data_IF_575062446208
#
_entry.id   IF_575062446208
#
_cell.length_a   1.000
_cell.length_b   1.000
_cell.length_c   1.000
_cell.angle_alpha   90.00
_cell.angle_beta   90.00
_cell.angle_gamma   90.00
#
_symmetry.space_group_name_H-M   'P 1'
#
loop_
_entity.id
_entity.type
_entity.pdbx_description
1 polymer ?
#
# COMPACT_ATOMS: atom_id res chain seq x y z
N UNK A 1 -5.02 -28.94 -15.38
CA UNK A 1 -3.66 -28.65 -15.43
C UNK A 1 -3.36 -27.79 -15.54
N UNK A 2 -2.29 -27.51 -17.44
CA UNK A 2 -1.97 -26.73 -17.76
C UNK A 2 -2.80 -25.16 -18.19
N UNK A 3 -3.95 -25.27 -18.43
CA UNK A 3 -4.75 -24.50 -18.41
C UNK A 3 -5.04 -23.75 -17.44
N UNK A 4 -5.42 -24.51 -16.49
CA UNK A 4 -5.27 -23.89 -14.46
C UNK A 4 -4.25 -23.27 -14.38
N UNK A 5 -3.27 -23.92 -14.60
CA UNK A 5 -1.60 -23.07 -13.55
C UNK A 5 -1.87 -21.68 -14.25
N UNK A 6 -2.08 -21.62 -15.75
CA UNK A 6 -2.03 -20.59 -16.80
C UNK A 6 -3.27 -19.14 -16.02
N UNK A 7 -4.08 -19.85 -15.68
CA UNK A 7 -5.23 -19.12 -14.74
C UNK A 7 -4.60 -18.90 -13.53
N UNK A 8 -4.18 -19.60 -12.63
CA UNK A 8 -3.54 -19.14 -11.41
C UNK A 8 -2.69 -18.34 -11.45
N UNK A 9 -1.33 -18.44 -11.90
CA UNK A 9 -0.63 -17.54 -12.23
C UNK A 9 -1.19 -16.15 -12.94
N UNK A 10 -2.04 -15.93 -13.87
CA UNK A 10 -2.50 -14.79 -14.07
C UNK A 10 -3.41 -14.13 -12.76
N UNK A 11 -4.30 -14.46 -12.07
CA UNK A 11 -4.89 -14.19 -10.57
C UNK A 11 -3.84 -13.75 -9.99
N UNK A 12 -2.41 -14.34 -9.55
CA UNK A 12 -1.32 -13.69 -9.37
C UNK A 12 -1.14 -12.54 -9.77
N UNK A 13 -0.82 -12.40 -10.36
CA UNK A 13 0.14 -11.01 -11.51
C UNK A 13 -1.21 -10.37 -11.44
N UNK A 14 -2.69 -10.13 -11.53
CA UNK A 14 -3.61 -9.54 -11.97
C UNK A 14 -3.89 -9.13 -10.01
N UNK A 15 -3.32 -9.87 -9.10
CA UNK A 15 -3.96 -9.34 -7.86
C UNK A 15 -2.79 -8.29 -6.87
N UNK A 16 -2.02 -7.96 -7.97
CA UNK A 16 -0.86 -6.85 -7.65
C UNK A 16 -1.03 -5.25 -8.22
N UNK A 17 -0.98 -3.89 -7.75
CA UNK A 17 -1.20 -2.74 -8.23
C UNK A 17 -0.40 -2.59 -9.48
N UNK A 18 0.64 -3.43 -9.42
CA UNK A 18 2.01 -3.42 -10.80
C UNK A 18 1.22 -3.83 -12.28
N UNK A 19 0.16 -4.72 -12.13
CA UNK A 19 -0.90 -5.17 -13.44
C UNK A 19 -1.76 -4.52 -13.78
N UNK A 20 -1.90 -4.56 -14.95
CA UNK A 20 -3.02 -3.50 -15.84
C UNK A 20 -3.86 -4.24 -15.89
N UNK A 21 -4.17 -5.21 -15.23
CA UNK A 21 -5.83 -5.59 -15.01
C UNK A 21 -5.99 -5.63 -13.64
N UNK A 22 -5.26 -5.11 -12.64
CA UNK A 22 -5.57 -5.20 -11.28
C UNK A 22 -6.69 -4.17 -11.12
N UNK A 23 -7.49 -5.01 -10.39
CA UNK A 23 -9.32 -4.55 -9.92
C UNK A 23 -9.37 -3.94 -8.32
N UNK A 24 -8.77 -4.35 -7.58
CA UNK A 24 -9.11 -4.05 -6.27
C UNK A 24 -8.11 -5.10 -5.38
N UNK A 25 -7.56 -4.30 -4.07
CA UNK A 25 -7.21 -5.04 -3.50
C UNK A 25 -7.65 -6.55 -2.89
N UNK A 26 -6.85 -7.70 -2.96
CA UNK A 26 -6.72 -8.87 -2.17
C UNK A 26 -8.13 -8.88 -0.89
N UNK A 27 -7.67 -8.16 0.05
CA UNK A 27 -8.30 -8.21 1.30
C UNK A 27 -9.29 -7.90 1.11
N UNK A 28 -9.66 -6.68 0.29
CA UNK A 28 -10.99 -6.37 -0.07
C UNK A 28 -11.75 -7.08 -1.30
N UNK A 29 -11.13 -7.86 -2.00
CA UNK A 29 -12.08 -8.87 -2.74
C UNK A 29 -12.45 -10.12 -2.19
N UNK A 30 -12.23 -10.67 -0.76
CA UNK A 30 -12.78 -11.76 -0.39
C UNK A 30 -14.06 -11.95 -0.57
N UNK A 31 -15.14 -12.20 -0.86
CA UNK A 31 -16.48 -12.34 -1.03
C UNK A 31 -16.82 -13.69 -0.24
N UNK A 32 -18.06 -13.88 -0.28
CA UNK A 32 -18.53 -15.19 -0.29
C UNK A 32 -18.67 -16.52 -0.65
N UNK A 33 -18.30 -16.65 -1.83
CA UNK A 33 -17.42 -17.67 -3.18
C UNK A 33 -16.68 -17.87 -2.24
N UNK A 34 -15.33 -17.21 -2.52
CA UNK A 34 -14.23 -17.62 -1.73
C UNK A 34 -14.16 -18.40 -0.44
N UNK A 35 -15.06 -17.70 0.04
CA UNK A 35 -14.99 -18.23 2.12
C UNK A 35 -15.74 -19.62 1.50
N UNK A 36 -16.87 -19.97 1.24
CA UNK A 36 -17.04 -21.17 0.45
C UNK A 36 -15.92 -22.02 0.13
N UNK A 37 -15.06 -21.74 -1.18
CA UNK A 37 -14.14 -21.92 -1.91
C UNK A 37 -13.15 -22.55 -0.85
N UNK A 38 -13.07 -21.87 0.39
CA UNK A 38 -11.74 -22.30 1.21
C UNK A 38 -11.82 -23.59 2.34
N UNK A 39 -13.45 -23.24 2.51
CA UNK A 39 -14.10 -23.71 3.53
C UNK A 39 -14.11 -25.52 2.73
N UNK A 40 -14.35 -25.44 1.41
CA UNK A 40 -14.61 -26.88 0.41
C UNK A 40 -13.43 -27.35 0.23
N UNK A 41 -12.34 -26.53 0.02
CA UNK A 41 -10.38 -26.83 0.56
C UNK A 41 -9.88 -27.45 1.71
N UNK A 42 -10.37 -27.05 3.03
CA UNK A 42 -10.02 -27.42 4.20
C UNK A 42 -10.51 -28.73 4.58
N UNK A 43 -12.18 -29.06 4.47
CA UNK A 43 -12.73 -30.30 4.07
C UNK A 43 -11.85 -31.30 3.32
N UNK A 44 -11.81 -31.00 2.07
CA UNK A 44 -10.60 -31.99 0.83
C UNK A 44 -9.47 -32.34 1.33
N UNK A 45 -8.18 -31.12 1.84
CA UNK A 45 -7.50 -31.21 2.81
C UNK A 45 -7.34 -32.80 3.75
N UNK A 46 -8.27 -32.06 4.65
CA UNK A 46 -8.44 -32.76 5.90
C UNK A 46 -8.43 -34.65 5.72
N UNK A 47 -9.48 -34.89 4.50
CA UNK A 47 -10.35 -36.20 3.82
C UNK A 47 -8.65 -36.54 3.48
N UNK A 48 -8.08 -35.78 2.51
CA UNK A 48 -6.43 -36.17 2.11
C UNK A 48 -5.63 -36.69 3.24
N UNK A 49 -5.31 -36.12 3.99
CA UNK A 49 -4.28 -36.31 5.34
C UNK A 49 -5.12 -37.56 6.09
N UNK A 50 -6.22 -37.80 6.61
CA UNK A 50 -6.93 -38.27 7.56
C UNK A 50 -7.50 -39.42 7.29
N UNK A 51 -8.06 -39.65 5.76
CA UNK A 51 -8.83 -40.31 5.47
C UNK A 51 -10.55 -40.19 6.14
N UNK A 52 -10.22 -39.29 6.47
CA UNK A 52 -12.11 -39.13 7.51
C UNK A 52 -12.93 -38.14 6.68
N UNK A 53 -14.16 -37.83 6.39
CA UNK A 53 -14.96 -36.56 6.49
C UNK A 53 -14.89 -36.23 7.51
N UNK A 54 -14.52 -34.64 7.34
CA UNK A 54 -15.05 -33.80 8.13
C UNK A 54 -16.26 -32.87 7.70
N UNK A 55 -17.45 -32.30 8.69
CA UNK A 55 -18.51 -31.55 8.13
C UNK A 55 -18.12 -30.39 9.07
N UNK A 56 -17.98 -29.18 8.22
CA UNK A 56 -17.73 -28.15 8.90
C UNK A 56 -18.99 -26.63 8.58
N UNK A 57 -19.11 -26.48 9.63
CA UNK A 57 -21.11 -25.67 9.67
C UNK A 57 -20.39 -24.42 9.50
N UNK A 58 -20.59 -23.80 8.29
CA UNK A 58 -19.71 -21.99 8.25
C UNK A 58 -20.34 -21.35 9.14
N UNK A 59 -19.30 -20.94 10.15
CA UNK A 59 -20.06 -19.83 10.55
C UNK A 59 -20.38 -18.31 9.76
N UNK A 60 -20.86 -17.25 10.17
CA UNK A 60 -21.01 -16.00 9.48
C UNK A 60 -19.82 -15.53 9.18
N UNK A 61 -19.92 -14.92 7.86
CA UNK A 61 -18.65 -13.97 7.23
C UNK A 61 -18.57 -12.74 8.44
N UNK A 62 -17.00 -12.15 8.23
CA UNK A 62 -16.46 -12.06 9.01
C UNK A 62 -16.05 -10.01 8.13
N UNK A 63 -16.73 -9.06 7.66
CA UNK A 63 -16.12 -8.83 6.25
C UNK A 63 -15.67 -7.44 6.96
N UNK A 64 -15.69 -7.27 7.93
CA UNK A 64 -15.92 -6.16 8.51
C UNK A 64 -14.30 -6.25 9.86
N UNK A 65 -13.97 -7.75 9.67
CA UNK A 65 -12.84 -8.15 10.67
C UNK A 65 -11.57 -8.17 9.50
N UNK A 66 -10.66 -7.26 9.63
CA UNK A 66 -8.93 -7.12 8.76
C UNK A 66 -8.37 -8.58 8.93
N UNK A 67 -8.56 -8.77 10.02
CA UNK A 67 -8.07 -10.46 10.80
C UNK A 67 -8.47 -11.35 10.11
N UNK A 68 -9.99 -11.66 10.20
CA UNK A 68 -10.61 -12.91 9.22
C UNK A 68 -10.19 -12.73 7.79
N UNK A 69 -10.64 -11.72 7.64
CA UNK A 69 -10.05 -11.28 5.59
C UNK A 69 -8.52 -12.15 5.47
N UNK A 70 -7.53 -11.50 6.20
CA UNK A 70 -6.29 -12.16 6.63
C UNK A 70 -6.35 -13.55 6.44
N UNK A 71 -7.10 -14.23 7.15
CA UNK A 71 -6.89 -15.52 7.19
C UNK A 71 -7.55 -16.14 5.65
N UNK A 72 -8.91 -15.71 5.26
CA UNK A 72 -9.22 -15.98 4.12
C UNK A 72 -8.55 -15.73 3.11
N UNK A 73 -7.40 -14.72 3.17
CA UNK A 73 -6.40 -14.40 1.80
C UNK A 73 -5.57 -15.62 1.99
N UNK A 74 -5.11 -16.16 3.61
CA UNK A 74 -3.88 -17.04 3.45
C UNK A 74 -4.45 -18.39 2.97
N UNK A 75 -5.86 -19.04 3.09
CA UNK A 75 -6.34 -19.81 2.39
C UNK A 75 -6.29 -20.14 1.52
N UNK A 76 -7.06 -19.29 0.68
CA UNK A 76 -7.43 -18.64 -0.43
C UNK A 76 -5.94 -19.08 -1.43
N UNK A 77 -5.00 -18.47 -0.88
CA UNK A 77 -3.59 -18.49 -1.99
C UNK A 77 -2.96 -19.53 -1.56
N UNK A 78 -2.83 -20.14 -0.23
CA UNK A 78 -2.46 -21.61 0.25
C UNK A 78 -2.96 -22.62 -0.89
N UNK A 79 -3.99 -22.74 -1.26
CA UNK A 79 -5.23 -23.53 -1.89
C UNK A 79 -4.61 -23.11 -3.24
N UNK A 80 -4.42 -22.12 -3.84
CA UNK A 80 -3.81 -21.83 -5.53
C UNK A 80 -2.52 -22.17 -5.41
N UNK A 81 -2.03 -22.19 -4.22
CA UNK A 81 -0.14 -22.57 -4.29
C UNK A 81 0.12 -24.20 -4.58
N UNK A 82 -0.67 -24.16 -3.56
CA UNK A 82 -1.06 -26.21 -3.55
C UNK A 82 -1.25 -27.10 -4.78
N UNK A 83 -2.38 -26.25 -5.46
CA UNK A 83 -3.10 -26.23 -6.49
C UNK A 83 -2.00 -26.42 -8.03
N UNK A 84 -1.23 -25.17 -7.88
CA UNK A 84 -0.56 -24.97 -8.28
C UNK A 84 0.86 -25.84 -8.43
N UNK A 85 1.71 -26.09 -7.40
CA UNK A 85 2.36 -27.34 -6.79
C UNK A 85 1.97 -28.97 -7.70
N UNK A 86 0.78 -29.45 -7.53
CA UNK A 86 0.44 -30.58 -7.74
C UNK A 86 -0.01 -30.93 -9.10
N UNK A 87 -0.12 -29.38 -10.00
CA UNK A 87 -0.42 -29.77 -10.85
C UNK A 87 0.89 -29.96 -11.71
N UNK A 88 2.13 -29.14 -11.48
CA UNK A 88 3.47 -29.13 -11.70
C UNK A 88 3.85 -30.39 -11.98
N UNK A 89 3.80 -30.98 -10.87
CA UNK A 89 4.34 -32.68 -11.11
C UNK A 89 3.64 -33.57 -11.49
N UNK A 90 2.42 -33.14 -11.46
CA UNK A 90 1.78 -34.48 -12.06
C UNK A 90 2.16 -34.12 -14.07
N UNK A 91 2.17 -32.70 -13.99
CA UNK A 91 2.94 -32.37 -15.86
C UNK A 91 4.52 -32.94 -15.63
N UNK A 92 4.66 -32.99 -15.06
CA UNK A 92 6.41 -33.64 -15.13
C UNK A 92 6.31 -34.93 -14.55
N UNK A 93 5.50 -35.58 -14.11
CA UNK A 93 5.19 -37.22 -14.29
C UNK A 93 4.82 -37.72 -15.55
N UNK A 94 3.99 -36.81 -16.24
CA UNK A 94 3.30 -37.19 -17.77
C UNK A 94 4.49 -37.29 -18.89
N UNK A 95 5.55 -36.01 -18.21
CA UNK A 95 6.22 -35.67 -19.46
C UNK A 95 7.65 -36.86 -19.50
N UNK A 96 7.53 -37.38 -18.30
CA UNK A 96 9.10 -37.84 -17.52
C UNK A 96 8.17 -39.47 -18.21
N UNK A 97 6.88 -39.72 -18.34
CA UNK A 97 6.57 -41.27 -18.57
C UNK A 97 6.83 -41.22 -20.36
N UNK A 98 6.27 -40.14 -20.71
CA UNK A 98 6.16 -39.74 -22.59
C UNK A 98 7.59 -40.57 -22.80
N UNK A 99 9.10 -39.80 -22.44
CA UNK A 99 9.98 -39.75 -23.16
C UNK A 99 11.06 -40.72 -22.38
N UNK A 100 10.39 -41.41 -21.18
CA UNK A 100 11.36 -42.62 -20.97
C UNK A 100 12.21 -42.62 -19.98
N UNK A 101 11.84 -41.24 -19.29
CA UNK A 101 12.91 -40.52 -18.41
C UNK A 101 13.04 -41.01 -16.92
N UNK A 102 12.21 -42.25 -16.60
CA UNK A 102 11.83 -42.66 -14.57
C UNK A 102 13.16 -42.67 -14.35
N UNK A 103 14.23 -42.97 -15.08
CA UNK A 103 15.68 -43.54 -14.13
C UNK A 103 16.89 -42.38 -14.01
N UNK A 104 16.02 -40.97 -14.92
CA UNK A 104 16.79 -39.89 -14.25
C UNK A 104 16.24 -38.75 -13.79
N UNK A 105 15.50 -38.84 -13.85
CA UNK A 105 14.27 -37.62 -12.82
C UNK A 105 12.99 -38.16 -12.22
N UNK A 106 13.09 -37.05 -11.21
CA UNK A 106 11.76 -36.81 -10.76
C UNK A 106 10.52 -36.38 -11.08
N UNK A 107 9.18 -36.47 -10.18
CA UNK A 107 8.51 -35.67 -11.15
C UNK A 107 8.48 -34.66 -10.06
N UNK A 108 8.68 -34.62 -8.79
CA UNK A 108 8.57 -33.85 -7.56
C UNK A 108 9.22 -32.27 -7.85
N UNK A 109 8.81 -31.21 -7.49
CA UNK A 109 8.71 -29.88 -7.34
C UNK A 109 8.99 -29.57 -6.29
N UNK A 110 10.41 -28.91 -5.59
CA UNK A 110 10.10 -28.01 -4.12
C UNK A 110 9.22 -26.62 -4.30
N UNK A 111 8.75 -26.60 -2.91
CA UNK A 111 8.09 -25.54 -2.58
C UNK A 111 8.31 -24.37 -3.43
N UNK A 112 10.05 -23.93 -3.25
CA UNK A 112 10.08 -22.46 -3.53
C UNK A 112 10.35 -22.83 -4.88
N UNK A 113 10.05 -23.56 -5.71
CA UNK A 113 10.59 -23.05 -7.17
C UNK A 113 8.97 -22.64 -7.43
N UNK A 114 8.00 -22.63 -6.89
CA UNK A 114 6.37 -22.39 -7.48
C UNK A 114 6.48 -20.74 -7.97
N UNK A 115 5.98 -20.69 -8.56
CA UNK A 115 6.48 -19.20 -9.72
C UNK A 115 5.36 -18.40 -8.89
N UNK A 116 3.80 -18.26 -8.06
CA UNK A 116 2.84 -17.16 -7.59
C UNK A 116 3.87 -16.51 -5.90
N UNK A 117 2.87 -15.80 -5.71
CA UNK A 117 3.64 -14.91 -4.36
C UNK A 117 4.69 -14.67 -4.24
N UNK A 118 5.34 -14.13 -5.28
CA UNK A 118 6.92 -13.57 -5.73
C UNK A 118 7.04 -12.38 -5.15
N UNK A 119 6.18 -11.55 -4.62
CA UNK A 119 6.69 -10.28 -3.86
C UNK A 119 7.11 -9.84 -2.65
N UNK A 120 7.09 -11.27 -2.00
CA UNK A 120 7.74 -11.56 -0.54
C UNK A 120 6.81 -11.65 0.71
N UNK A 121 5.57 -11.67 0.10
CA UNK A 121 4.10 -12.12 0.74
C UNK A 121 4.57 -13.34 1.52
N UNK A 122 5.27 -14.56 0.97
CA UNK A 122 5.70 -16.03 1.59
C UNK A 122 7.05 -15.82 1.61
N UNK A 123 7.61 -16.67 2.71
CA UNK A 123 9.05 -17.60 2.53
C UNK A 123 8.53 -19.19 2.53
N UNK A 124 9.53 -19.76 2.05
CA UNK A 124 9.20 -21.33 2.08
C UNK A 124 10.45 -21.34 3.38
N UNK A 125 10.04 -22.17 4.56
CA UNK A 125 11.07 -22.45 5.55
C UNK A 125 10.68 -24.06 6.18
N UNK A 126 11.08 -24.99 6.46
CA UNK A 126 11.20 -25.86 6.58
C UNK A 126 10.26 -26.62 6.00
N UNK A 127 10.44 -26.60 4.76
CA UNK A 127 9.06 -27.02 3.53
C UNK A 127 7.94 -26.67 3.76
N UNK A 128 7.40 -25.48 4.46
CA UNK A 128 6.34 -25.24 4.52
C UNK A 128 5.91 -23.52 4.26
N UNK A 129 4.76 -23.49 3.98
CA UNK A 129 4.61 -21.63 3.77
C UNK A 129 4.62 -21.00 5.03
N UNK A 130 5.72 -19.98 5.09
CA UNK A 130 5.55 -18.72 6.13
C UNK A 130 4.64 -18.05 5.74
N UNK A 131 3.90 -17.43 5.92
CA UNK A 131 3.29 -15.89 5.77
C UNK A 131 3.93 -14.57 5.97
N UNK A 132 4.42 -13.28 5.37
CA UNK A 132 4.88 -12.15 5.55
C UNK A 132 3.33 -11.23 5.69
N UNK A 133 3.06 -11.06 6.86
CA UNK A 133 1.66 -10.27 7.31
C UNK A 133 1.86 -8.74 6.91
N UNK A 134 3.18 -8.66 7.41
CA UNK A 134 3.34 -7.11 6.93
C UNK A 134 3.44 -6.91 5.61
N UNK A 135 3.95 -7.64 4.49
CA UNK A 135 3.71 -7.51 3.25
C UNK A 135 2.47 -7.41 2.41
N UNK A 136 1.93 -8.17 2.92
CA UNK A 136 0.39 -8.36 2.32
C UNK A 136 -0.41 -6.90 3.38
N UNK A 137 -0.20 -5.89 4.40
CA UNK A 137 -0.91 -5.01 4.83
C UNK A 137 0.01 -3.94 4.20
N UNK A 138 1.47 -3.89 3.68
CA UNK A 138 2.15 -2.25 3.36
C UNK A 138 1.14 -2.14 1.72
N UNK A 139 0.73 -3.74 1.01
CA UNK A 139 -0.30 -3.40 -0.01
C UNK A 139 -1.34 -3.05 0.01
N UNK A 140 -2.09 -3.13 1.14
CA UNK A 140 -3.53 -2.44 1.52
C UNK A 140 -3.09 -1.06 1.51
N UNK A 141 -2.15 -0.32 2.74
CA UNK A 141 -1.81 0.80 2.72
C UNK A 141 -1.75 2.08 1.15
N UNK A 142 -0.77 0.61 0.65
CA UNK A 142 -0.53 1.54 -0.53
C UNK A 142 -1.69 1.67 -1.29
N UNK A 143 -3.03 0.57 -1.49
CA UNK A 143 -4.18 0.70 -2.20
C UNK A 143 -5.12 1.79 -1.81
N UNK A 144 -5.13 1.78 -0.47
CA UNK A 144 -5.54 3.18 0.46
C UNK A 144 -5.03 4.69 0.05
N UNK A 145 -3.55 4.28 -0.29
CA UNK A 145 -3.29 5.69 -0.52
C UNK A 145 -3.94 5.86 -2.29
N UNK A 146 -3.63 4.70 -2.92
CA UNK A 146 -4.29 5.02 -4.30
C UNK A 146 -5.89 5.44 -4.41
N UNK A 147 -6.39 4.94 -3.27
CA UNK A 147 -8.10 5.25 -3.27
C UNK A 147 -8.02 6.87 -3.10
N UNK A 148 -7.51 7.50 -2.32
CA UNK A 148 -7.68 9.02 -2.20
C UNK A 148 -6.86 9.84 -2.97
N UNK A 149 -5.58 9.26 -4.11
CA UNK A 149 -5.42 9.89 -4.82
C UNK A 149 -6.16 9.85 -6.17
N UNK A 150 -7.26 9.28 -5.50
CA UNK A 150 -7.89 8.68 -6.78
C UNK A 150 -7.40 8.09 -8.03
N UNK A 151 -6.31 7.43 -8.08
CA UNK A 151 -5.69 6.14 -8.67
C UNK A 151 -6.66 5.04 -8.94
N UNK A 152 -7.20 4.92 -7.51
CA UNK A 152 -8.28 3.77 -7.82
C UNK A 152 -9.68 4.37 -6.84
N UNK A 153 -10.90 3.50 -7.06
CA UNK A 153 -11.93 3.68 -6.42
C UNK A 153 -12.45 2.06 -5.76
N UNK A 154 -13.05 2.93 -4.35
CA UNK A 154 -14.28 1.45 -3.52
C UNK A 154 -14.98 0.86 -4.35
N UNK A 155 -15.94 1.80 -5.02
CA UNK A 155 -17.40 1.29 -6.04
C UNK A 155 -17.02 0.88 -7.24
N UNK A 156 -15.71 1.20 -7.84
CA UNK A 156 -15.72 0.71 -9.02
C UNK A 156 -14.37 -0.25 -9.29
N UNK A 157 -14.20 -0.74 -10.03
CA UNK A 157 -13.05 -2.00 -10.47
C UNK A 157 -12.37 -1.32 -11.20
N UNK A 158 -10.81 -1.52 -10.90
CA UNK A 158 -9.99 -1.02 -11.90
C UNK A 158 -9.28 0.02 -11.63
N UNK A 159 -8.92 0.80 -12.75
CA UNK A 159 -8.17 2.12 -12.39
C UNK A 159 -8.89 2.96 -12.92
N UNK A 160 -9.27 4.19 -11.84
CA UNK A 160 -9.56 5.01 -12.31
C UNK A 160 -9.35 6.73 -12.68
N UNK A 161 -8.40 7.29 -12.11
CA UNK A 161 -7.34 8.03 -12.98
C UNK A 161 -6.12 8.01 -13.27
N UNK A 162 -5.64 7.52 -14.22
CA UNK A 162 -4.68 7.30 -14.76
C UNK A 162 -4.11 8.07 -16.19
N UNK A 163 -4.87 9.07 -16.38
CA UNK A 163 -4.16 10.12 -17.43
C UNK A 163 -4.95 11.39 -16.93
N UNK A 164 -4.42 12.86 -17.13
CA UNK A 164 -4.76 14.03 -16.83
C UNK A 164 -6.03 14.08 -16.31
N UNK A 165 -6.65 13.57 -15.13
CA UNK A 165 -8.33 13.54 -14.45
C UNK A 165 -9.30 14.72 -15.07
N UNK A 166 -10.14 14.09 -15.82
CA UNK A 166 -11.35 15.18 -15.85
C UNK A 166 -11.93 15.55 -14.38
N UNK A 167 -13.04 16.40 -14.20
CA UNK A 167 -13.13 16.94 -13.00
C UNK A 167 -14.34 15.92 -12.29
N UNK A 168 -15.13 15.18 -13.10
CA UNK A 168 -16.28 13.95 -12.69
C UNK A 168 -15.19 12.56 -11.98
N UNK A 169 -13.74 12.47 -12.46
CA UNK A 169 -13.32 11.73 -11.99
C UNK A 169 -12.43 11.70 -10.23
N UNK A 170 -12.78 13.24 -10.02
CA UNK A 170 -12.38 13.43 -8.68
C UNK A 170 -13.72 14.30 -7.69
N UNK A 171 -14.37 13.17 -7.41
CA UNK A 171 -15.61 12.99 -6.52
C UNK A 171 -15.44 12.62 -5.30
N UNK A 172 -16.08 12.09 -4.43
CA UNK A 172 -17.06 11.90 -3.51
C UNK A 172 -17.97 10.52 -3.71
N UNK A 173 -18.03 10.01 -3.76
CA UNK A 173 -18.84 8.66 -3.25
C UNK A 173 -19.37 7.81 -2.48
N UNK A 174 -20.04 6.81 -2.49
CA UNK A 174 -20.28 6.27 -1.28
C UNK A 174 -19.69 4.71 -1.50
N UNK A 175 -19.10 4.61 0.14
CA UNK A 175 -19.31 2.68 0.03
C UNK A 175 -19.80 2.35 1.34
N UNK A 176 -19.94 1.12 1.32
CA UNK A 176 -21.22 0.67 2.39
C UNK A 176 -22.27 2.08 2.93
N UNK A 177 -22.28 2.69 2.60
CA UNK A 177 -23.64 3.71 2.87
C UNK A 177 -22.55 5.34 3.46
N UNK A 178 -21.28 5.10 3.70
CA UNK A 178 -20.38 6.40 4.22
C UNK A 178 -19.39 6.46 2.91
N UNK A 179 -19.37 8.52 3.30
CA UNK A 179 -18.88 8.74 1.96
C UNK A 179 -17.35 8.80 2.12
N UNK A 180 -16.92 8.35 0.89
CA UNK A 180 -15.12 8.17 0.77
C UNK A 180 -15.25 9.73 -0.17
N UNK A 181 -14.12 10.72 -0.26
CA UNK A 181 -13.71 11.92 -0.97
C UNK A 181 -12.02 11.08 -1.42
N UNK A 182 -12.26 11.47 -2.65
CA UNK A 182 -11.09 11.46 -3.09
C UNK A 182 -10.09 13.18 -3.01
N UNK A 183 -9.07 12.85 -2.57
CA UNK A 183 -7.88 14.12 -2.66
C UNK A 183 -8.13 15.23 -3.10
N UNK A 184 -8.57 16.68 -3.40
CA UNK A 184 -8.80 17.45 -4.50
C UNK A 184 -7.96 18.10 -5.58
N UNK A 185 -6.53 17.57 -4.96
CA UNK A 185 -5.37 17.61 -5.59
C UNK A 185 -4.15 16.68 -5.45
N UNK A 186 -4.82 15.39 -5.49
CA UNK A 186 -3.78 14.38 -5.15
C UNK A 186 -2.43 14.95 -4.70
N UNK A 187 -2.35 15.63 -3.03
CA UNK A 187 -1.14 16.07 -1.94
C UNK A 187 -1.59 15.54 -1.28
N UNK A 188 -1.19 14.29 -0.29
CA UNK A 188 -0.80 13.84 1.08
C UNK A 188 0.02 14.00 1.58
N UNK A 189 -0.20 15.11 2.50
CA UNK A 189 1.11 15.16 3.81
C UNK A 189 1.15 13.73 4.41
N UNK A 190 2.86 13.42 4.40
CA UNK A 190 3.09 12.22 4.79
C UNK A 190 4.22 12.63 6.11
N UNK A 191 3.67 13.14 6.80
CA UNK A 191 4.58 13.95 8.25
C UNK A 191 3.88 13.41 9.88
N UNK A 192 4.41 12.76 10.28
CA UNK A 192 4.42 12.32 11.43
C UNK A 192 2.90 13.61 12.22
N UNK A 193 2.28 13.26 13.35
CA UNK A 193 0.82 14.27 14.34
C UNK A 193 1.28 15.25 14.49
N UNK A 194 2.70 15.81 14.74
CA UNK A 194 2.56 17.61 14.86
C UNK A 194 2.96 18.07 13.87
N UNK A 195 1.34 17.95 12.86
CA UNK A 195 1.37 18.93 11.53
C UNK A 195 -0.20 19.64 11.90
N UNK A 196 -0.11 20.88 10.86
CA UNK A 196 -1.71 21.66 11.11
C UNK A 196 -2.33 20.37 9.98
N UNK A 197 -2.59 19.44 9.58
CA UNK A 197 -3.21 18.96 8.73
C UNK A 197 -4.08 17.88 9.00
N UNK A 198 -4.78 17.93 10.55
CA UNK A 198 -5.36 17.23 10.55
C UNK A 198 -6.26 16.41 10.18
N UNK A 199 -7.11 16.88 9.18
CA UNK A 199 -8.23 16.16 8.74
C UNK A 199 -6.84 15.51 6.95
N UNK A 200 -5.88 15.93 6.49
CA UNK A 200 -5.63 15.65 5.51
C UNK A 200 -3.89 14.79 5.44
N UNK A 201 -3.83 14.72 6.66
CA UNK A 201 -2.53 13.89 7.06
C UNK A 201 -2.90 12.56 6.65
N UNK A 202 -1.89 11.63 6.12
CA UNK A 202 -2.01 10.14 5.95
C UNK A 202 -2.28 9.04 6.74
N UNK A 203 -1.65 9.43 8.22
CA UNK A 203 -1.97 9.06 9.58
C UNK A 203 -3.85 8.89 9.35
N UNK A 204 -4.52 9.84 9.55
CA UNK A 204 -5.73 10.06 9.78
C UNK A 204 -6.37 9.78 8.56
N UNK A 205 -6.07 10.13 7.30
CA UNK A 205 -6.26 9.22 5.71
C UNK A 205 -6.83 8.26 6.37
N UNK A 206 -5.82 6.94 7.16
CA UNK A 206 -5.49 5.90 6.85
C UNK A 206 -6.31 5.36 8.05
N UNK A 207 -6.29 6.13 9.16
CA UNK A 207 -7.74 5.91 10.11
C UNK A 207 -9.04 5.90 9.41
N UNK A 208 -9.34 6.76 8.77
CA UNK A 208 -10.64 7.39 8.08
C UNK A 208 -10.99 5.97 7.04
N UNK A 209 -9.91 5.38 6.39
CA UNK A 209 -10.07 4.09 5.12
C UNK A 209 -10.32 3.14 6.23
N UNK A 210 -10.35 2.71 7.30
CA UNK A 210 -10.39 1.31 7.97
C UNK A 210 -11.47 1.65 8.54
N UNK A 211 -11.97 2.60 8.84
CA UNK A 211 -13.30 3.58 9.51
C UNK A 211 -14.54 3.18 8.11
N UNK A 212 -14.30 3.49 7.01
CA UNK A 212 -15.47 3.40 6.03
C UNK A 212 -14.89 1.83 5.09
N UNK A 213 -14.14 1.42 5.30
CA UNK A 213 -14.10 -0.02 4.34
C UNK A 213 -14.87 -1.12 5.71
N UNK A 214 -14.30 -1.31 6.96
CA UNK A 214 -14.10 -2.30 7.91
C UNK A 214 -15.43 -2.00 9.26
N UNK A 215 -15.74 -0.53 8.85
CA UNK A 215 -16.95 -0.19 9.60
C UNK A 215 -16.32 0.29 10.70
N UNK A 216 -17.26 0.66 12.39
CA UNK A 216 -16.87 1.02 13.30
C UNK A 216 -16.92 -0.02 14.20
N UNK A 217 -17.63 -1.18 14.31
CA UNK A 217 -17.69 -2.18 15.36
C UNK A 217 -15.97 -2.74 15.74
N UNK A 218 -15.42 -2.81 14.48
CA UNK A 218 -14.02 -3.73 14.95
C UNK A 218 -12.84 -2.80 14.91
N UNK A 219 -13.13 -1.46 14.47
CA UNK A 219 -11.86 -0.16 14.12
C UNK A 219 -10.97 -0.47 15.20
N UNK A 220 -10.88 -0.30 16.35
CA UNK A 220 -9.64 -0.56 17.31
C UNK A 220 -8.88 -2.07 16.77
N UNK A 221 -9.62 -3.33 16.83
CA UNK A 221 -9.15 -3.98 16.31
C UNK A 221 -8.52 -4.13 15.05
N UNK A 222 -9.09 -3.86 13.67
CA UNK A 222 -8.65 -3.36 12.74
C UNK A 222 -7.64 -2.39 12.51
N UNK A 223 -7.29 -1.49 13.68
CA UNK A 223 -5.90 -0.72 13.52
C UNK A 223 -5.10 -1.31 14.19
N UNK A 224 -5.12 -2.09 15.62
CA UNK A 224 -4.18 -2.99 16.30
C UNK A 224 -3.53 -4.24 15.09
N UNK A 225 -4.52 -4.85 14.76
CA UNK A 225 -4.23 -6.02 13.27
C UNK A 225 -3.05 -5.53 12.44
N UNK A 226 -3.13 -3.76 11.95
CA UNK A 226 -2.55 -3.66 11.25
C UNK A 226 -1.34 -3.09 11.75
N UNK A 227 -0.78 -2.34 13.05
CA UNK A 227 0.33 -1.99 13.48
C UNK A 227 1.09 -3.39 14.28
N UNK A 228 0.04 -4.68 14.56
CA UNK A 228 0.81 -5.82 15.21
C UNK A 228 1.79 -6.32 13.61
N UNK A 229 0.74 -6.54 12.33
CA UNK A 229 1.40 -7.07 11.17
C UNK A 229 3.11 -6.07 10.77
N UNK A 230 2.56 -4.78 10.94
CA UNK A 230 3.50 -4.17 10.06
C UNK A 230 4.63 -4.08 11.50
N UNK A 231 4.56 -4.39 12.70
CA UNK A 231 5.65 -4.96 13.73
C UNK A 231 5.71 -3.31 14.55
N UNK A 232 5.34 -2.29 14.37
CA UNK A 232 5.31 -1.16 14.90
C UNK A 232 3.84 0.03 14.20
N UNK A 233 3.73 1.59 14.54
CA UNK A 233 2.87 1.68 14.72
C UNK A 233 2.55 2.52 13.22
N UNK A 234 1.31 2.73 12.93
CA UNK A 234 1.29 3.67 11.16
C UNK A 234 1.80 4.46 10.76
N UNK A 235 2.01 5.76 11.91
CA UNK A 235 2.63 6.76 11.98
C UNK A 235 3.76 6.44 11.23
N UNK A 236 5.05 5.63 11.85
CA UNK A 236 6.12 5.19 12.16
C UNK A 236 6.67 4.10 10.35
N UNK A 237 5.44 3.64 10.08
CA UNK A 237 5.67 3.08 9.02
C UNK A 237 4.87 4.33 7.52
N UNK A 238 4.41 4.75 7.64
CA UNK A 238 3.87 6.12 6.72
C UNK A 238 4.98 6.92 6.59
N UNK A 239 5.36 7.42 8.01
CA UNK A 239 6.63 8.73 7.60
C UNK A 239 8.15 8.08 7.38
N UNK A 240 8.40 6.69 7.90
CA UNK A 240 9.74 6.45 7.77
C UNK A 240 10.09 5.27 6.70
N UNK A 241 8.99 4.45 6.77
CA UNK A 241 9.09 3.20 5.82
C UNK A 241 8.57 3.34 3.84
N UNK A 242 7.16 4.00 4.83
CA UNK A 242 6.18 3.83 2.97
C UNK A 242 7.14 4.23 2.03
N UNK A 243 7.85 5.54 2.09
CA UNK A 243 8.68 5.71 0.73
C UNK A 243 9.49 4.75 0.06
N UNK A 244 10.34 4.09 0.99
CA UNK A 244 11.08 3.30 0.38
C UNK A 244 10.41 1.72 -0.42
N UNK A 245 9.36 1.64 0.44
CA UNK A 245 8.79 0.14 -0.04
C UNK A 245 7.99 0.48 -1.16
N UNK A 246 7.61 1.33 -1.38
CA UNK A 246 6.63 2.41 -2.75
C UNK A 246 7.34 2.66 -3.72
N UNK A 247 9.10 2.81 -3.57
CA UNK A 247 10.13 3.39 -4.66
C UNK A 247 10.80 1.86 -5.34
N UNK A 248 10.47 0.97 -3.82
CA UNK A 248 10.98 -0.29 -4.21
C UNK A 248 10.00 -1.40 -5.27
N UNK A 249 8.45 -1.27 -5.34
CA UNK A 249 7.22 -2.37 -5.82
C UNK A 249 7.67 -1.30 -6.89
N UNK A 250 7.93 -0.11 -7.44
CA UNK A 250 7.67 0.24 -8.61
C UNK A 250 9.37 0.36 -9.27
N UNK A 251 10.21 -0.31 -9.00
CA UNK A 251 11.32 -0.16 -9.39
C UNK A 251 12.14 0.97 -9.49
N UNK A 252 12.37 1.90 -8.74
CA UNK A 252 12.50 3.32 -8.65
C UNK A 252 12.44 4.37 -10.00
N UNK A 253 10.68 3.88 -10.19
CA UNK A 253 10.25 4.41 -11.01
C UNK A 253 8.79 4.86 -10.14
N UNK A 254 8.83 5.25 -9.04
CA UNK A 254 7.76 5.63 -8.84
C UNK A 254 6.17 6.45 -9.03
N UNK A 255 5.34 5.81 -8.74
CA UNK A 255 3.84 6.62 -9.90
C UNK A 255 3.55 8.27 -8.76
N UNK A 256 4.08 7.78 -7.19
CA UNK A 256 3.66 9.06 -6.31
C UNK A 256 4.98 9.48 -5.74
N UNK A 257 5.09 10.73 -6.16
CA UNK A 257 6.22 11.26 -5.97
C UNK A 257 6.64 11.99 -4.74
N UNK A 258 7.54 12.07 -3.58
CA UNK A 258 7.85 12.52 -2.53
C UNK A 258 8.37 13.97 -2.85
N UNK A 259 7.80 15.22 -2.47
CA UNK A 259 8.47 16.17 -2.37
C UNK A 259 8.92 16.26 -1.18
N UNK A 260 9.98 16.75 -0.52
CA UNK A 260 10.94 16.39 0.99
C UNK A 260 12.03 17.14 1.14
N UNK A 261 11.91 17.79 2.09
CA UNK A 261 13.09 18.77 2.69
C UNK A 261 13.83 17.52 3.03
N UNK A 262 15.42 18.12 2.92
CA UNK A 262 16.70 17.52 2.94
C UNK A 262 16.45 16.17 4.39
N UNK A 263 16.22 16.30 5.28
CA UNK A 263 16.03 15.50 6.47
C UNK A 263 14.53 15.44 6.53
N UNK A 264 13.86 15.31 5.51
CA UNK A 264 12.39 15.00 5.81
C UNK A 264 11.85 15.84 7.06
N UNK A 265 11.99 17.00 7.30
CA UNK A 265 11.25 17.79 7.88
C UNK A 265 9.57 18.27 7.36
N UNK A 266 9.75 18.37 6.28
CA UNK A 266 8.29 18.24 5.08
C UNK A 266 8.43 17.68 4.35
N UNK A 267 7.47 16.41 4.22
CA UNK A 267 7.08 15.71 3.55
C UNK A 267 5.53 15.70 2.80
N UNK A 268 5.13 15.31 1.19
CA UNK A 268 4.14 15.16 0.72
C UNK A 268 4.38 14.56 0.05
N UNK A 269 3.10 13.46 -0.20
CA UNK A 269 3.45 12.52 -1.69
C UNK A 269 2.79 13.01 -2.67
N UNK A 270 2.93 13.48 -3.90
CA UNK A 270 1.62 13.57 -4.76
C UNK A 270 1.74 12.83 -5.93
N UNK A 271 0.70 12.70 -6.66
CA UNK A 271 0.09 11.65 -7.27
C UNK A 271 0.83 12.29 -9.18
N UNK A 272 1.55 11.59 -9.72
CA UNK A 272 2.12 12.23 -11.08
C UNK A 272 1.18 12.44 -12.23
N UNK A 273 0.32 11.09 -12.17
CA UNK A 273 -0.90 11.49 -12.96
C UNK A 273 -1.89 12.56 -13.00
N UNK A 274 -1.27 13.52 -11.80
CA UNK A 274 -2.77 14.28 -11.78
C UNK A 274 -1.65 16.03 -11.00
N UNK A 275 -0.32 15.95 -11.56
CA UNK A 275 0.59 16.91 -11.68
C UNK A 275 0.50 17.75 -12.78
N UNK A 276 0.78 19.17 -12.71
CA UNK A 276 0.19 20.25 -13.73
C UNK A 276 1.69 21.36 -13.48
N UNK A 277 1.35 22.01 -14.06
CA UNK A 277 2.76 23.24 -13.88
C UNK A 277 2.44 23.80 -12.80
N UNK A 278 1.23 24.29 -12.05
CA UNK A 278 1.28 24.90 -11.08
C UNK A 278 1.23 23.55 -9.53
N UNK A 279 1.66 22.37 -9.69
CA UNK A 279 1.43 21.61 -8.52
C UNK A 279 2.76 22.07 -7.78
N UNK A 280 4.15 22.18 -7.99
CA UNK A 280 4.87 23.14 -6.98
C UNK A 280 4.75 24.33 -6.23
N UNK A 281 4.13 25.19 -7.01
CA UNK A 281 2.83 26.41 -6.32
C UNK A 281 2.55 25.83 -5.44
N UNK A 282 1.30 24.75 -5.55
CA UNK A 282 0.18 24.66 -4.34
C UNK A 282 1.28 23.60 -3.36
N UNK A 283 2.13 22.79 -3.53
CA UNK A 283 2.97 21.96 -2.55
C UNK A 283 3.59 23.43 -1.45
N UNK A 284 3.81 24.32 -2.36
CA UNK A 284 4.32 25.47 -1.35
C UNK A 284 3.61 26.63 -0.55
N UNK A 285 2.62 26.81 -1.45
CA UNK A 285 1.53 27.56 -0.83
C UNK A 285 0.14 27.03 0.04
N UNK A 286 -0.28 25.59 0.05
CA UNK A 286 -1.58 24.87 0.41
C UNK A 286 -0.86 23.80 1.98
N UNK A 287 1.20 23.77 1.84
CA UNK A 287 1.14 22.70 2.78
C UNK A 287 2.44 23.39 2.99
N UNK A 288 3.51 23.30 2.33
CA UNK A 288 4.85 23.97 2.83
C UNK A 288 4.71 25.32 3.96
N UNK A 289 4.11 26.36 3.47
CA UNK A 289 3.42 27.82 4.10
C UNK A 289 2.92 27.66 4.96
N UNK A 290 1.93 26.69 4.98
CA UNK A 290 1.25 26.58 6.55
C UNK A 290 1.80 25.40 7.54
N UNK A 291 2.70 24.86 7.38
CA UNK A 291 3.40 24.30 8.04
C UNK A 291 4.37 24.96 8.72
N UNK A 292 5.43 25.28 8.14
CA UNK A 292 6.09 26.82 8.68
C UNK A 292 5.56 27.30 9.63
N UNK A 293 3.85 28.23 9.10
CA UNK A 293 3.30 28.70 10.02
C UNK A 293 2.91 28.11 11.11
N UNK A 294 2.57 26.87 11.22
CA UNK A 294 1.99 25.85 12.65
C UNK A 294 3.78 25.94 13.37
N UNK A 295 4.59 25.76 12.81
CA UNK A 295 6.21 25.10 13.73
C UNK A 295 6.15 26.83 14.49
N UNK A 296 6.13 27.79 13.48
CA UNK A 296 6.64 29.35 14.13
C UNK A 296 5.73 29.60 15.52
N UNK A 297 4.68 29.36 15.27
CA UNK A 297 3.34 29.37 16.41
C UNK A 297 3.60 28.58 17.86
N UNK A 298 4.15 27.64 16.93
CA UNK A 298 4.23 26.46 18.22
C UNK A 298 5.22 27.00 19.19
N UNK A 299 6.91 26.85 18.57
CA UNK A 299 8.04 27.30 18.64
C UNK A 299 7.29 28.83 19.63
N UNK A 300 6.77 29.87 19.49
CA UNK A 300 6.35 31.24 20.53
C UNK A 300 5.87 30.66 21.33
N UNK A 301 4.85 29.60 21.22
CA UNK A 301 4.19 29.32 22.56
C UNK A 301 5.20 28.78 23.43
N UNK A 302 6.02 27.61 22.89
CA UNK A 302 6.78 27.20 23.88
C UNK A 302 7.88 28.11 24.52
N UNK A 303 8.26 28.86 23.78
CA UNK A 303 9.46 29.88 24.14
C UNK A 303 8.81 31.04 24.86
N UNK A 304 7.56 30.71 25.00
CA UNK A 304 6.56 32.05 26.18
C UNK A 304 6.45 31.08 27.45
N UNK A 305 6.45 29.72 27.69
CA UNK A 305 6.54 29.12 28.77
C UNK A 305 7.49 28.83 28.89
N UNK A 306 8.54 28.84 28.54
CA UNK A 306 9.88 29.17 29.28
C UNK A 306 10.34 28.25 30.35
N UNK A 307 10.83 28.49 31.14
CA UNK A 307 11.00 27.73 32.23
C UNK A 307 10.15 26.50 32.77
N UNK A 308 9.03 26.70 32.46
CA UNK A 308 7.72 25.46 32.61
C UNK A 308 7.66 24.39 31.61
N UNK A 309 8.25 24.47 30.77
CA UNK A 309 8.82 23.10 29.45
C UNK A 309 9.32 22.10 30.25
N UNK A 310 9.14 21.01 29.79
CA UNK A 310 9.32 19.54 30.75
C UNK A 310 10.58 19.29 29.65
N UNK A 311 11.36 18.12 30.07
CA UNK A 311 12.52 18.03 29.24
C UNK A 311 12.22 17.44 27.65
N UNK A 312 10.93 16.52 27.81
CA UNK A 312 10.58 16.14 26.50
C UNK A 312 10.29 17.19 25.31
N UNK A 313 9.39 18.42 26.15
CA UNK A 313 9.01 19.55 25.55
C UNK A 313 9.95 20.33 25.23
N UNK A 314 11.00 20.06 25.86
CA UNK A 314 12.35 20.97 25.59
C UNK A 314 12.85 20.52 24.31
N UNK A 315 13.08 18.97 24.18
CA UNK A 315 13.56 18.37 22.81
C UNK A 315 12.50 18.26 22.00
N UNK A 316 11.36 18.37 21.89
CA UNK A 316 10.29 18.66 20.84
C UNK A 316 10.72 20.40 20.32
N UNK A 317 10.48 21.29 21.25
CA UNK A 317 11.10 22.70 20.93
C UNK A 317 12.26 22.57 20.23
N UNK A 318 13.33 22.26 20.53
CA UNK A 318 14.71 22.42 19.51
C UNK A 318 14.48 21.44 18.32
N UNK A 319 13.89 20.24 18.30
CA UNK A 319 13.45 19.55 16.79
C UNK A 319 12.39 20.97 16.25
N UNK A 320 11.23 20.95 16.37
CA UNK A 320 11.16 21.95 15.72
C UNK A 320 11.68 23.52 15.05
N UNK A 321 12.31 23.86 15.82
CA UNK A 321 13.22 24.85 15.21
C UNK A 321 13.95 24.29 14.27
N UNK A 322 14.80 23.75 14.58
CA UNK A 322 15.43 22.52 13.20
C UNK A 322 14.57 22.46 12.12
N UNK A 323 13.71 21.78 11.90
CA UNK A 323 12.40 21.36 11.43
C UNK A 323 12.38 22.60 10.87
N UNK A 324 11.94 23.86 11.36
CA UNK A 324 11.50 25.11 10.85
C UNK A 324 12.75 25.90 9.89
N UNK A 325 14.15 25.66 10.11
CA UNK A 325 15.25 26.02 9.48
C UNK A 325 15.41 25.65 8.10
N UNK A 326 14.86 24.12 8.45
CA UNK A 326 15.01 23.45 7.53
C UNK A 326 13.76 23.45 6.30
N UNK A 327 12.84 23.62 6.86
CA UNK A 327 11.86 24.27 5.61
C UNK A 327 11.63 25.45 5.26
N UNK A 328 12.61 26.61 5.92
CA UNK A 328 12.76 28.17 5.11
C UNK A 328 13.80 27.83 3.98
N UNK A 329 14.63 27.26 4.22
CA UNK A 329 15.98 26.79 3.54
C UNK A 329 14.98 26.35 2.20
N UNK A 330 14.34 24.99 2.35
CA UNK A 330 13.34 24.30 1.57
C UNK A 330 12.37 25.25 0.60
N UNK A 331 12.02 26.34 1.12
CA UNK A 331 10.67 27.21 0.40
C UNK A 331 11.36 27.37 -1.04
N UNK A 332 12.69 28.31 -0.38
CA UNK A 332 13.54 29.23 -1.41
C UNK A 332 13.98 28.23 -2.61
N UNK A 333 14.43 26.64 -2.37
CA UNK A 333 14.39 25.96 -3.52
C UNK A 333 13.04 25.39 -4.04
N UNK A 334 11.62 25.31 -3.53
CA UNK A 334 10.61 24.93 -3.76
C UNK A 334 10.08 25.74 -4.37
N UNK A 335 10.25 27.53 -4.34
CA UNK A 335 9.76 28.77 -4.74
C UNK A 335 10.50 28.81 -6.31
N UNK A 336 11.63 28.67 -6.33
CA UNK A 336 12.32 28.36 -7.56
C UNK A 336 12.11 27.70 -8.40
N UNK A 337 11.68 25.96 -8.12
CA UNK A 337 11.21 24.71 -9.02
C UNK A 337 9.52 25.39 -9.45
N UNK A 338 8.59 26.13 -8.74
CA UNK A 338 7.67 26.42 -8.60
C UNK A 338 7.57 27.54 -9.61
N UNK A 339 8.32 28.64 -9.88
CA UNK A 339 8.54 29.50 -11.11
C UNK A 339 8.48 29.28 -12.30
N UNK A 340 9.52 27.92 -12.62
CA UNK A 340 9.70 27.70 -13.78
C UNK A 340 7.86 26.96 -14.05
N UNK A 341 6.87 26.59 -13.66
CA UNK A 341 5.71 26.08 -14.04
C UNK A 341 6.17 25.15 -14.87
N UNK A 342 6.68 23.85 -14.08
CA UNK A 342 7.26 22.73 -14.86
C UNK A 342 6.23 21.73 -15.31
N UNK A 343 5.86 21.93 -16.84
CA UNK A 343 5.19 21.09 -17.76
C UNK A 343 5.72 19.98 -18.21
N UNK A 344 5.15 18.31 -18.03
CA UNK A 344 6.16 17.11 -18.23
C UNK A 344 5.34 16.03 -19.19
N UNK A 345 5.79 15.23 -19.88
CA UNK A 345 4.89 14.50 -20.60
C UNK A 345 4.92 13.05 -20.13
N UNK A 346 3.93 12.40 -19.55
CA UNK A 346 3.91 11.18 -18.82
C UNK A 346 4.65 9.82 -19.86
N UNK A 347 4.85 10.35 -21.18
CA UNK A 347 5.21 9.43 -22.15
C UNK A 347 6.79 9.44 -22.02
N UNK A 348 7.75 10.59 -21.70
CA UNK A 348 8.79 10.96 -21.67
C UNK A 348 9.68 10.05 -20.15
N UNK A 349 8.58 8.92 -19.34
CA UNK A 349 8.93 8.48 -18.33
C UNK A 349 9.04 9.09 -16.97
N UNK A 350 9.20 8.29 -15.95
CA UNK A 350 9.19 8.88 -14.45
C UNK A 350 10.80 9.43 -14.37
N UNK A 351 11.76 8.93 -15.09
CA UNK A 351 13.44 9.27 -14.51
C UNK A 351 13.44 10.37 -14.96
N UNK A 352 13.19 10.51 -16.56
CA UNK A 352 13.35 11.94 -17.58
C UNK A 352 12.62 13.16 -16.73
N UNK A 353 11.30 13.18 -16.36
CA UNK A 353 10.08 14.14 -15.60
C UNK A 353 10.36 14.25 -14.14
N UNK A 354 11.48 13.37 -13.14
CA UNK A 354 11.74 13.54 -12.09
C UNK A 354 12.73 14.52 -11.67
N UNK A 355 13.42 14.34 -12.72
CA UNK A 355 15.05 14.91 -12.96
C UNK A 355 14.68 16.45 -13.27
N UNK A 356 13.40 17.36 -13.66
CA UNK A 356 12.90 18.27 -13.76
C UNK A 356 12.45 18.93 -12.57
N UNK A 357 12.24 18.49 -11.68
CA UNK A 357 12.52 19.49 -9.98
C UNK A 357 13.68 18.97 -9.72
N UNK A 358 14.42 18.46 -9.63
CA UNK A 358 15.34 18.40 -8.61
C UNK A 358 15.69 18.12 -7.62
N UNK A 359 16.31 19.44 -6.83
CA UNK A 359 16.44 18.78 -4.84
C UNK A 359 14.93 18.75 -4.27
N UNK A 360 13.97 19.36 -4.83
CA UNK A 360 13.22 19.37 -3.95
C UNK A 360 11.72 17.74 -3.67
N UNK A 361 12.75 16.73 -4.54
CA UNK A 361 11.97 15.74 -4.70
C UNK A 361 13.06 14.85 -3.67
N UNK A 362 12.58 14.23 -3.08
CA UNK A 362 13.47 12.70 -2.88
C UNK A 362 14.20 12.15 -3.86
N UNK A 363 15.27 11.37 -3.49
CA UNK A 363 16.24 10.71 -4.29
C UNK A 363 15.68 9.63 -4.67
N UNK A 364 15.85 9.07 -5.92
CA UNK A 364 14.64 7.78 -6.35
C UNK A 364 16.37 6.70 -6.86
N UNK A 365 17.78 7.55 -6.73
CA UNK A 365 18.63 6.96 -7.28
C UNK A 365 19.80 7.61 -6.01
#
# INVERSE_FOLDING_TARGET
MAKQNVTISKQDWDAHEISWDFQCNELLSIDSDAYIDNINYEIEKHFEETSEHICIDPAAPQFDSLKWRMEQYKTKWERNFMQLHKNEEELNRQFIDIYGLQDELTPGVPLNEITILQQGEISIENNAIVWNDDVIIKQLISYAIGCWMGRYRLDKPGLNIAYYPEDKEICSYKYYGKSFTIDDDGIIPLMGGQNPFEDDNAIQKMVNFVHIVFGDERLTENLNFIEHSLGKSIEDYLTKDFWKDHKKMYQNRPIYWLFSSKKGAFQVLVYMHRMNPYTAEKVRTKYLLPYIEYLQTRIQQDNERGADLTTIERKNLTKMEAALVECQEYHDRLHSIADKQINFDLDDGVVVNYAKFGDVLAKIK
#
